data_IF_556392988717
#
_entry.id   IF_556392988717
#
_cell.length_a   1.000
_cell.length_b   1.000
_cell.length_c   1.000
_cell.angle_alpha   90.00
_cell.angle_beta   90.00
_cell.angle_gamma   90.00
#
_symmetry.space_group_name_H-M   'P 1'
#
loop_
_entity.id
_entity.type
_entity.pdbx_description
1 polymer ?
#
# COMPACT_ATOMS: atom_id res chain seq x y z
N UNK A 1 -0.30 27.51 33.79
CA UNK A 1 0.84 27.69 32.90
C UNK A 1 0.40 26.33 31.98
N UNK A 2 0.28 27.00 30.82
CA UNK A 2 -0.14 26.70 29.11
C UNK A 2 1.18 26.07 28.77
N UNK A 3 1.46 24.87 29.11
CA UNK A 3 2.32 23.73 28.40
C UNK A 3 1.74 23.69 26.97
N UNK A 4 2.42 24.20 26.12
CA UNK A 4 2.10 24.33 24.45
C UNK A 4 2.46 22.75 24.31
N UNK A 5 1.59 22.23 23.89
CA UNK A 5 1.52 20.93 22.89
C UNK A 5 2.60 21.43 21.77
N UNK A 6 3.56 20.72 22.39
CA UNK A 6 4.61 20.61 20.88
C UNK A 6 3.92 20.13 19.88
N UNK A 7 3.45 20.74 18.50
CA UNK A 7 2.62 20.60 17.63
C UNK A 7 3.91 19.24 16.78
N UNK A 8 2.90 17.90 17.18
CA UNK A 8 3.54 16.69 17.05
C UNK A 8 3.98 16.66 15.13
N UNK A 9 4.62 16.33 14.40
CA UNK A 9 5.11 16.55 13.32
C UNK A 9 4.18 15.42 12.68
N UNK A 10 3.49 16.35 11.70
CA UNK A 10 2.57 15.06 10.57
C UNK A 10 2.65 15.07 9.64
N UNK A 11 2.89 13.68 9.32
CA UNK A 11 3.43 13.15 7.86
C UNK A 11 2.16 12.79 6.88
N UNK A 12 2.23 12.54 6.03
CA UNK A 12 1.18 12.00 4.82
C UNK A 12 2.12 10.36 4.34
N UNK A 13 1.38 9.51 4.63
CA UNK A 13 1.47 8.23 3.58
C UNK A 13 1.28 7.84 2.93
N UNK A 14 1.91 6.63 1.69
CA UNK A 14 1.49 6.46 0.66
C UNK A 14 2.04 4.65 0.53
N UNK A 15 0.67 4.20 0.71
CA UNK A 15 0.93 2.33 0.42
C UNK A 15 1.01 1.95 -0.45
N UNK A 16 2.10 1.30 -0.57
CA UNK A 16 2.01 0.52 -2.09
C UNK A 16 1.59 -0.89 -1.39
N UNK A 17 0.08 -1.23 -2.88
CA UNK A 17 -0.25 -2.70 -3.25
C UNK A 17 0.55 -3.75 -3.49
N UNK A 18 0.42 -5.31 -3.02
CA UNK A 18 1.16 -5.92 -3.07
C UNK A 18 0.28 -7.51 -2.42
N UNK A 19 -0.50 -7.43 -2.04
CA UNK A 19 -1.15 -8.62 -1.54
C UNK A 19 -0.79 -9.08 -0.22
N UNK A 20 -0.59 -10.43 0.16
CA UNK A 20 0.41 -10.71 1.30
C UNK A 20 1.26 -9.92 1.59
N UNK A 21 2.30 -9.36 0.82
CA UNK A 21 3.19 -8.71 0.97
C UNK A 21 2.65 -7.57 2.30
N UNK A 22 1.56 -6.71 1.97
CA UNK A 22 1.15 -5.60 2.68
C UNK A 22 0.75 -6.26 4.49
N UNK A 23 1.27 -6.61 4.85
CA UNK A 23 1.74 -7.40 5.79
C UNK A 23 3.06 -6.92 6.53
N UNK A 24 4.01 -6.79 5.51
CA UNK A 24 5.79 -5.66 5.83
C UNK A 24 5.02 -4.16 6.31
N UNK A 25 4.11 -3.69 5.49
CA UNK A 25 3.52 -2.32 5.61
C UNK A 25 2.76 -2.35 7.37
N UNK A 26 1.60 -3.51 7.22
CA UNK A 26 1.71 -3.46 8.81
C UNK A 26 2.46 -3.40 9.81
N UNK A 27 3.80 -3.78 9.56
CA UNK A 27 4.24 -3.83 10.60
C UNK A 27 5.26 -2.73 10.31
N UNK A 28 5.49 -1.87 9.57
CA UNK A 28 5.81 -0.67 9.39
C UNK A 28 5.10 0.79 10.22
N UNK A 29 3.68 0.25 9.82
CA UNK A 29 2.47 0.67 10.92
C UNK A 29 2.48 0.82 11.94
N UNK A 30 2.29 -0.44 12.75
CA UNK A 30 2.65 -1.03 14.38
C UNK A 30 3.77 -0.19 14.06
N UNK A 31 5.05 -0.02 14.03
CA UNK A 31 6.00 0.24 14.67
C UNK A 31 6.01 1.54 15.03
N UNK A 32 5.43 2.76 13.81
CA UNK A 32 4.99 4.26 13.47
C UNK A 32 4.17 4.75 14.84
N UNK A 33 3.38 3.49 14.99
CA UNK A 33 1.91 3.75 16.13
C UNK A 33 2.94 3.36 17.86
N UNK A 34 3.77 2.79 17.37
CA UNK A 34 4.20 2.67 18.86
C UNK A 34 5.27 3.34 19.18
N UNK A 35 6.23 4.08 18.43
CA UNK A 35 7.10 5.02 18.43
C UNK A 35 6.76 6.61 19.11
N UNK A 36 5.25 6.37 18.42
CA UNK A 36 4.29 7.77 18.83
C UNK A 36 4.62 9.05 18.61
N UNK A 37 5.89 9.00 17.91
CA UNK A 37 6.22 10.88 17.62
C UNK A 37 5.69 11.49 16.46
N UNK A 38 5.21 10.71 15.71
CA UNK A 38 4.48 11.14 14.27
C UNK A 38 3.12 10.71 14.23
N UNK A 39 2.49 12.05 13.51
CA UNK A 39 1.18 12.00 13.80
C UNK A 39 0.65 11.51 12.07
N UNK A 40 -0.16 11.38 11.67
CA UNK A 40 -0.84 10.93 10.26
C UNK A 40 -2.03 12.18 9.66
N UNK A 41 -1.60 12.78 8.96
CA UNK A 41 -2.51 13.58 7.74
C UNK A 41 -3.69 12.94 6.94
N UNK A 42 -3.01 12.14 6.47
CA UNK A 42 -3.67 11.73 5.02
C UNK A 42 -2.71 10.46 4.84
N UNK A 43 -3.67 9.43 4.23
CA UNK A 43 -3.17 8.02 3.72
C UNK A 43 -3.39 7.58 2.65
N UNK A 44 -3.13 7.51 1.32
CA UNK A 44 -2.95 7.37 -0.06
C UNK A 44 -2.46 5.87 -0.24
N UNK A 45 -3.22 4.76 -0.35
CA UNK A 45 -3.19 3.28 -0.43
C UNK A 45 -3.97 2.71 -1.67
N UNK A 46 -3.65 1.54 -1.81
CA UNK A 46 -3.89 0.46 -2.98
C UNK A 46 -3.57 -0.94 -3.24
N UNK A 47 -5.08 -1.67 -3.35
CA UNK A 47 -4.63 -3.01 -2.74
C UNK A 47 -4.91 -3.27 -1.37
N UNK A 48 -3.67 -4.16 -1.22
CA UNK A 48 -3.35 -4.15 0.42
C UNK A 48 -2.74 -3.25 0.94
N UNK A 49 -2.52 -2.23 0.41
CA UNK A 49 -1.88 -0.56 1.10
C UNK A 49 -3.10 -0.20 1.20
N UNK A 50 -4.57 -0.14 0.43
CA UNK A 50 -5.68 0.51 0.68
C UNK A 50 -6.58 -0.52 2.05
N UNK A 51 -6.41 -1.55 2.15
CA UNK A 51 -6.83 -2.75 3.82
C UNK A 51 -5.71 -1.78 4.78
N UNK A 52 -4.75 -1.95 4.68
CA UNK A 52 -4.08 -1.43 5.81
C UNK A 52 -4.37 0.40 6.15
N UNK A 53 -4.94 0.95 5.04
CA UNK A 53 -5.02 2.57 5.47
C UNK A 53 -6.24 2.80 5.85
N UNK A 54 -7.13 1.72 5.52
CA UNK A 54 -8.60 1.68 6.37
C UNK A 54 -9.08 1.05 7.60
N UNK A 55 -8.18 0.27 7.57
CA UNK A 55 -7.81 -0.46 8.90
C UNK A 55 -7.13 0.23 10.11
N UNK A 56 -6.06 0.95 9.59
CA UNK A 56 -5.17 1.99 10.60
C UNK A 56 -6.34 3.53 10.89
N UNK A 57 -6.99 4.12 9.93
CA UNK A 57 -7.97 4.84 10.14
C UNK A 57 -8.96 4.47 10.81
N UNK A 58 -10.10 3.49 10.80
CA UNK A 58 -10.89 2.45 11.76
C UNK A 58 -10.21 2.74 13.41
N UNK A 59 -9.05 2.13 13.54
CA UNK A 59 -8.36 1.77 14.92
C UNK A 59 -8.15 3.32 15.18
N UNK A 60 -7.74 4.06 14.55
CA UNK A 60 -7.41 5.61 15.25
C UNK A 60 -8.54 6.19 15.53
N UNK A 61 -9.43 5.87 15.04
CA UNK A 61 -11.00 6.45 15.62
C UNK A 61 -11.61 5.98 16.44
N UNK A 62 -11.39 4.40 16.84
CA UNK A 62 -11.76 4.00 17.91
C UNK A 62 -10.97 3.87 19.24
N UNK A 63 -9.85 4.13 18.93
CA UNK A 63 -9.00 3.65 20.27
C UNK A 63 -7.43 3.96 20.17
N UNK A 64 -7.07 5.21 19.08
CA UNK A 64 -6.06 5.96 18.87
C UNK A 64 -5.33 4.95 18.28
N UNK A 65 -3.49 5.15 18.94
CA UNK A 65 -2.57 4.53 18.41
C UNK A 65 -2.89 3.01 18.36
N UNK A 66 -3.16 2.78 19.86
CA UNK A 66 -2.96 1.45 20.88
C UNK A 66 -4.31 0.65 19.39
N UNK A 67 -5.56 1.47 19.29
CA UNK A 67 -6.54 0.73 18.79
C UNK A 67 -5.99 0.13 17.54
N UNK A 68 -5.64 1.57 16.80
CA UNK A 68 -5.23 0.74 15.26
C UNK A 68 -4.29 0.17 15.14
N UNK A 69 -3.13 -0.18 16.13
CA UNK A 69 -2.21 -1.99 16.33
C UNK A 69 -3.10 -2.49 16.14
N UNK A 70 -3.99 -2.94 17.34
CA UNK A 70 -5.01 -3.50 17.63
C UNK A 70 -5.93 -4.54 16.59
N UNK A 71 -6.39 -2.99 15.84
CA UNK A 71 -7.00 -2.89 14.28
C UNK A 71 -6.22 -4.26 13.38
N UNK A 72 -4.86 -3.85 13.08
CA UNK A 72 -4.17 -3.63 12.09
C UNK A 72 -4.10 -5.62 12.06
N UNK A 73 -3.88 -5.87 13.87
CA UNK A 73 -3.26 -7.47 14.30
C UNK A 73 -4.63 -8.25 13.92
N UNK A 74 -5.87 -7.74 14.33
CA UNK A 74 -7.03 -8.73 14.16
C UNK A 74 -7.57 -8.93 12.58
N UNK A 75 -7.05 -7.13 11.74
CA UNK A 75 -7.36 -7.64 10.16
C UNK A 75 -6.23 -8.82 9.78
N UNK A 76 -4.86 -9.08 9.89
CA UNK A 76 -4.28 -9.90 9.40
C UNK A 76 -4.79 -10.99 9.65
N UNK A 77 -4.66 -11.05 11.07
CA UNK A 77 -4.97 -12.70 11.76
C UNK A 77 -6.40 -13.30 10.84
N UNK A 78 -7.17 -12.44 10.60
CA UNK A 78 -8.45 -12.69 10.23
C UNK A 78 -8.79 -13.06 8.16
N UNK A 79 -7.68 -12.55 8.02
CA UNK A 79 -7.17 -12.68 6.44
C UNK A 79 -6.23 -14.24 6.84
N UNK A 80 -5.49 -13.94 7.49
CA UNK A 80 -4.53 -16.04 7.47
C UNK A 80 -5.86 -16.76 7.99
N UNK A 81 -6.76 -17.11 8.57
CA UNK A 81 -7.38 -17.48 9.16
C UNK A 81 -8.70 -17.79 7.99
N UNK A 82 -8.77 -16.89 7.19
CA UNK A 82 -10.04 -17.24 5.78
C UNK A 82 -9.74 -18.05 4.86
N UNK A 83 -8.51 -18.33 4.75
CA UNK A 83 -8.47 -19.63 4.39
C UNK A 83 -7.93 -21.26 4.70
N UNK A 84 -9.22 -22.34 4.23
CA UNK A 84 -9.63 -23.44 5.46
C UNK A 84 -8.12 -24.04 5.21
N UNK A 85 -7.01 -24.00 4.90
CA UNK A 85 -5.86 -24.66 4.30
C UNK A 85 -4.44 -24.13 4.13
N UNK A 86 -3.38 -24.32 5.25
CA UNK A 86 -2.16 -24.15 4.84
C UNK A 86 -1.61 -23.96 3.56
N UNK A 87 -1.99 -22.99 2.69
CA UNK A 87 -1.58 -22.48 1.63
C UNK A 87 0.02 -22.51 1.02
N UNK A 88 0.60 -22.33 2.18
CA UNK A 88 1.81 -21.79 2.12
C UNK A 88 2.63 -22.79 2.89
N UNK A 89 3.86 -23.71 2.28
CA UNK A 89 4.72 -24.49 2.75
C UNK A 89 6.18 -24.16 2.95
N UNK A 90 6.83 -24.08 3.99
CA UNK A 90 8.64 -24.00 4.01
C UNK A 90 9.06 -24.50 2.62
N UNK A 91 9.56 -24.00 1.72
CA UNK A 91 9.84 -24.60 0.61
C UNK A 91 11.48 -25.31 0.93
N UNK A 92 11.86 -26.58 -0.03
CA UNK A 92 12.61 -27.46 0.57
C UNK A 92 13.89 -26.59 0.67
N UNK A 93 14.25 -25.83 -0.05
CA UNK A 93 15.44 -24.72 0.77
C UNK A 93 15.33 -24.61 1.83
N UNK A 94 14.32 -24.04 2.68
CA UNK A 94 13.85 -24.35 4.60
C UNK A 94 14.03 -22.18 4.43
N UNK A 95 14.43 -21.48 3.40
CA UNK A 95 14.65 -20.33 3.30
C UNK A 95 13.36 -19.08 2.34
N UNK A 96 12.60 -20.37 1.90
CA UNK A 96 11.45 -19.58 1.40
C UNK A 96 10.26 -20.10 1.92
N UNK A 97 9.25 -19.30 0.95
CA UNK A 97 7.88 -20.11 1.61
C UNK A 97 7.22 -20.34 -0.33
N UNK A 98 6.28 -21.42 -0.21
CA UNK A 98 6.03 -21.98 -1.53
C UNK A 98 4.85 -22.56 -1.22
N UNK A 99 3.85 -22.00 -2.15
CA UNK A 99 2.53 -22.26 -2.43
C UNK A 99 2.73 -24.22 -2.64
N UNK A 100 1.73 -24.99 -1.62
CA UNK A 100 1.26 -26.67 -2.33
C UNK A 100 1.44 -26.92 -3.67
N UNK A 101 2.48 -27.68 -4.39
CA UNK A 101 2.03 -28.35 -5.17
C UNK A 101 0.54 -28.58 -5.78
N UNK A 102 0.09 -28.85 -5.36
CA UNK A 102 -1.59 -28.96 -5.86
C UNK A 102 -2.44 -27.30 -5.92
N UNK A 103 -2.42 -26.62 -5.55
CA UNK A 103 -2.67 -25.25 -5.56
C UNK A 103 -1.68 -24.47 -6.58
N UNK A 104 -0.34 -24.59 -6.73
CA UNK A 104 0.00 -24.29 -8.02
C UNK A 104 -0.79 -24.83 -9.41
N UNK A 105 -0.82 -26.03 -9.25
CA UNK A 105 -1.28 -26.75 -10.56
C UNK A 105 -2.76 -26.29 -11.07
N UNK A 106 -3.69 -25.92 -9.51
CA UNK A 106 -5.11 -25.33 -9.49
C UNK A 106 -4.75 -24.12 -10.32
N UNK A 107 -3.42 -23.05 -9.69
CA UNK A 107 -4.16 -21.70 -10.24
C UNK A 107 -3.29 -21.49 -11.74
N UNK A 108 -2.40 -22.56 -12.20
CA UNK A 108 -2.29 -23.11 -13.64
C UNK A 108 -3.56 -23.80 -14.03
N UNK A 109 -4.59 -24.43 -13.99
CA UNK A 109 -5.45 -24.44 -14.76
C UNK A 109 -6.53 -23.12 -14.39
N UNK A 110 -6.62 -22.70 -13.62
CA UNK A 110 -7.38 -21.41 -13.43
C UNK A 110 -7.17 -20.03 -14.34
N UNK A 111 -6.22 -20.05 -14.96
CA UNK A 111 -5.79 -18.92 -15.48
C UNK A 111 -6.45 -19.35 -17.15
N UNK A 112 -7.29 -20.24 -17.26
CA UNK A 112 -7.89 -20.91 -18.77
C UNK A 112 -9.90 -20.30 -18.50
N UNK A 113 -9.82 -20.38 -17.46
CA UNK A 113 -11.28 -19.68 -16.70
C UNK A 113 -11.65 -18.72 -16.58
N UNK A 114 -12.58 -17.93 -16.79
CA UNK A 114 -13.10 -16.66 -16.35
C UNK A 114 -13.47 -16.45 -14.63
N UNK A 115 -13.20 -15.59 -14.18
CA UNK A 115 -13.53 -15.39 -12.77
C UNK A 115 -14.95 -15.85 -12.35
N UNK A 116 -15.63 -15.29 -13.74
CA UNK A 116 -17.29 -15.52 -12.95
C UNK A 116 -17.50 -16.96 -13.27
N UNK A 117 -16.71 -18.01 -13.91
CA UNK A 117 -16.67 -19.65 -13.38
C UNK A 117 -15.90 -20.34 -12.75
N UNK A 118 -14.88 -19.57 -12.37
CA UNK A 118 -14.49 -20.04 -10.67
C UNK A 118 -15.05 -19.92 -9.66
N UNK A 119 -15.60 -18.85 -9.49
CA UNK A 119 -16.81 -18.14 -8.25
C UNK A 119 -17.97 -17.82 -8.69
N UNK A 120 -18.48 -18.20 -9.19
CA UNK A 120 -20.18 -18.30 -9.56
C UNK A 120 -21.26 -17.56 -8.51
N UNK A 121 -20.64 -17.66 -7.40
CA UNK A 121 -21.45 -17.21 -6.72
C UNK A 121 -21.08 -16.06 -5.29
N UNK A 122 -19.95 -15.10 -6.68
CA UNK A 122 -19.06 -14.11 -5.67
C UNK A 122 -18.58 -13.72 -4.52
N UNK A 123 -18.51 -15.25 -3.80
CA UNK A 123 -17.90 -15.25 -2.74
C UNK A 123 -16.72 -14.63 -2.16
N UNK A 124 -16.42 -13.56 -1.18
CA UNK A 124 -15.40 -12.92 -0.99
C UNK A 124 -15.23 -12.86 -0.17
N UNK A 125 -14.31 -14.24 0.73
CA UNK A 125 -13.83 -13.81 2.32
C UNK A 125 -13.60 -12.40 2.87
N UNK A 126 -12.71 -11.46 1.88
CA UNK A 126 -12.14 -10.12 2.26
C UNK A 126 -13.22 -8.80 2.65
N UNK A 127 -14.72 -9.27 1.77
CA UNK A 127 -15.73 -8.42 2.07
C UNK A 127 -15.74 -8.79 3.73
N UNK A 128 -16.35 -9.87 3.64
CA UNK A 128 -16.79 -10.59 4.86
C UNK A 128 -15.64 -9.51 6.08
N UNK A 129 -14.33 -9.96 6.32
CA UNK A 129 -13.55 -9.60 7.15
C UNK A 129 -13.76 -8.00 7.56
N UNK A 130 -14.14 -7.25 6.16
CA UNK A 130 -14.17 -5.80 6.24
C UNK A 130 -15.54 -5.24 6.81
N UNK A 131 -16.19 -5.84 6.62
CA UNK A 131 -17.61 -5.62 7.14
C UNK A 131 -17.40 -6.13 8.67
N UNK A 132 -16.95 -6.80 9.16
CA UNK A 132 -17.10 -7.82 10.64
C UNK A 132 -16.19 -6.50 11.55
N UNK A 133 -15.24 -5.82 10.69
CA UNK A 133 -13.83 -5.22 11.78
C UNK A 133 -14.03 -4.01 11.43
N UNK A 134 -14.84 -3.17 10.07
CA UNK A 134 -14.70 -1.60 10.03
C UNK A 134 -15.72 -0.82 9.66
N UNK A 135 -16.07 0.13 10.92
CA UNK A 135 -17.12 0.78 10.82
C UNK A 135 -17.18 1.90 9.34
N UNK A 136 -17.44 1.90 8.54
CA UNK A 136 -17.15 2.43 7.37
C UNK A 136 -18.40 4.14 7.49
N UNK A 137 -19.50 3.88 8.10
CA UNK A 137 -20.03 5.14 8.41
C UNK A 137 -19.47 6.25 9.29
N UNK A 138 -18.88 5.51 10.22
CA UNK A 138 -18.07 6.28 11.52
C UNK A 138 -17.00 6.94 10.51
N UNK A 139 -16.58 6.25 9.51
CA UNK A 139 -15.02 6.61 8.88
C UNK A 139 -15.39 8.18 7.94
N UNK A 140 -16.67 7.45 7.13
CA UNK A 140 -17.06 8.82 6.58
C UNK A 140 -17.37 9.95 7.42
N UNK A 141 -18.21 9.59 8.51
CA UNK A 141 -18.44 11.20 9.28
C UNK A 141 -17.16 11.59 9.95
N UNK A 142 -16.28 11.29 10.52
CA UNK A 142 -15.51 11.35 11.34
C UNK A 142 -14.17 10.39 11.20
N UNK A 143 -13.35 10.37 9.99
CA UNK A 143 -12.18 10.07 9.91
C UNK A 143 -11.15 10.93 10.71
N UNK A 144 -10.30 10.37 11.52
CA UNK A 144 -9.10 11.51 12.00
C UNK A 144 -7.52 11.63 10.97
N UNK A 145 -7.58 10.65 9.60
CA UNK A 145 -6.88 11.22 9.03
C UNK A 145 -7.82 11.06 7.70
N UNK A 146 -7.44 11.46 6.28
CA UNK A 146 -7.78 11.48 5.09
C UNK A 146 -7.52 10.45 4.38
N UNK A 147 -8.14 9.40 3.34
CA UNK A 147 -8.26 8.77 3.10
C UNK A 147 -8.37 8.99 1.40
N UNK A 148 -7.14 8.13 0.52
CA UNK A 148 -7.32 8.28 -1.10
C UNK A 148 -6.97 6.85 -1.32
N UNK A 149 -8.20 6.23 -1.55
CA UNK A 149 -8.39 4.88 -2.10
C UNK A 149 -7.78 4.49 -3.67
N UNK A 150 -7.21 3.98 -4.17
CA UNK A 150 -6.43 4.17 -5.99
C UNK A 150 -7.64 2.77 -6.19
N UNK A 151 -8.31 2.77 -7.01
CA UNK A 151 -9.09 1.99 -8.00
C UNK A 151 -9.02 2.23 -9.47
N UNK A 152 -8.68 1.51 -10.27
CA UNK A 152 -8.61 1.47 -11.82
C UNK A 152 -10.46 1.03 -12.64
N UNK A 153 -10.66 2.30 -13.52
CA UNK A 153 -11.88 1.87 -14.03
C UNK A 153 -11.66 1.00 -15.37
N UNK A 154 -12.38 -0.30 -15.32
CA UNK A 154 -11.77 -1.46 -16.19
C UNK A 154 -12.07 -0.80 -17.89
N UNK A 155 -13.12 0.19 -17.38
CA UNK A 155 -13.47 0.44 -18.85
C UNK A 155 -12.75 1.48 -19.62
N UNK A 156 -12.23 2.40 -19.01
CA UNK A 156 -11.41 3.43 -19.24
C UNK A 156 -9.85 3.67 -19.34
N UNK A 157 -9.48 2.45 -18.04
CA UNK A 157 -8.13 2.55 -17.71
C UNK A 157 -7.83 3.79 -16.79
N UNK A 158 -8.95 4.36 -16.44
CA UNK A 158 -8.63 5.99 -15.27
C UNK A 158 -8.01 5.37 -14.31
N UNK A 159 -7.48 6.14 -13.09
CA UNK A 159 -7.74 5.80 -12.13
C UNK A 159 -8.96 6.97 -10.99
N UNK A 160 -9.10 5.61 -10.47
CA UNK A 160 -10.33 6.57 -9.33
C UNK A 160 -10.13 6.66 -8.02
N UNK A 161 -10.08 8.00 -7.17
CA UNK A 161 -9.72 7.90 -6.11
C UNK A 161 -11.22 7.99 -5.08
N UNK A 162 -11.14 7.10 -4.31
CA UNK A 162 -12.43 7.21 -3.19
C UNK A 162 -12.05 8.10 -1.99
N UNK A 163 -12.04 8.97 -2.04
CA UNK A 163 -12.25 9.88 -0.59
C UNK A 163 -12.32 9.54 0.52
N UNK A 164 -11.85 9.98 1.77
CA UNK A 164 -12.93 9.50 2.98
C UNK A 164 -14.59 9.40 2.67
N UNK A 165 -15.20 10.69 2.60
CA UNK A 165 -17.06 10.47 2.30
C UNK A 165 -16.92 9.13 1.62
N UNK A 166 -16.60 8.62 0.49
CA UNK A 166 -16.92 7.87 -0.15
C UNK A 166 -16.55 6.53 0.21
N UNK A 167 -15.66 6.09 1.35
CA UNK A 167 -15.34 4.79 1.98
C UNK A 167 -16.18 4.13 2.11
N UNK A 168 -15.81 3.04 1.10
CA UNK A 168 -17.48 1.49 2.06
C UNK A 168 -16.20 0.69 1.36
N UNK A 169 -16.90 -0.47 1.61
CA UNK A 169 -16.23 -2.38 1.50
C UNK A 169 -15.96 -2.55 0.01
N UNK A 170 -16.63 -1.73 -0.66
CA UNK A 170 -16.49 -1.86 -2.21
C UNK A 170 -15.73 -1.36 -2.60
N UNK A 171 -15.39 -0.28 -2.59
CA UNK A 171 -14.66 0.98 -2.78
C UNK A 171 -12.73 0.21 -2.36
N UNK A 172 -12.51 -0.63 -1.19
CA UNK A 172 -11.77 -1.13 -1.01
C UNK A 172 -11.52 -2.47 -1.83
N UNK A 173 -12.36 -3.02 -2.14
CA UNK A 173 -12.54 -4.66 -2.85
C UNK A 173 -12.18 -4.11 -4.12
N UNK A 174 -12.75 -3.24 -4.94
CA UNK A 174 -12.29 -2.28 -5.86
C UNK A 174 -10.81 -2.40 -5.87
N UNK A 175 -10.47 -1.73 -5.07
CA UNK A 175 -8.70 -1.27 -4.95
C UNK A 175 -8.06 -2.38 -5.09
N UNK A 176 -8.77 -4.17 -4.90
CA UNK A 176 -8.03 -4.96 -4.38
C UNK A 176 -8.20 -6.15 -5.68
N UNK A 177 -9.03 -5.80 -6.49
CA UNK A 177 -9.99 -6.32 -7.36
C UNK A 177 -8.85 -7.17 -8.20
N UNK A 178 -8.14 -7.93 -8.69
CA UNK A 178 -7.64 -8.71 -9.83
C UNK A 178 -7.92 -9.06 -10.59
N UNK A 179 -8.23 -8.69 -11.96
CA UNK A 179 -9.15 -9.11 -13.26
C UNK A 179 -8.88 -10.77 -12.92
N UNK A 180 -7.89 -11.13 -13.10
CA UNK A 180 -7.58 -12.84 -13.29
C UNK A 180 -8.13 -13.64 -12.19
N UNK A 181 -8.49 -13.13 -11.29
CA UNK A 181 -8.56 -13.70 -10.07
C UNK A 181 -10.17 -13.20 -9.39
N UNK A 182 -11.00 -12.35 -9.56
CA UNK A 182 -12.24 -11.67 -8.82
C UNK A 182 -13.01 -10.65 -10.25
N UNK A 183 -14.16 -10.92 -10.40
CA UNK A 183 -15.18 -10.22 -10.93
C UNK A 183 -15.11 -8.13 -10.49
N UNK A 184 -15.15 -7.68 -11.74
CA UNK A 184 -14.97 -6.63 -11.59
C UNK A 184 -15.83 -5.49 -10.12
N UNK A 185 -15.34 -4.56 -9.28
CA UNK A 185 -17.05 -4.41 -8.84
C UNK A 185 -16.82 -3.26 -8.93
N UNK A 186 -18.65 -3.11 -8.82
CA UNK A 186 -19.27 -2.33 -9.77
C UNK A 186 -19.61 -1.16 -8.45
N UNK A 187 -19.23 0.06 -8.84
CA UNK A 187 -19.76 1.22 -8.27
C UNK A 187 -20.14 2.36 -8.91
N UNK A 188 -21.13 2.69 -8.68
CA UNK A 188 -22.49 3.77 -9.41
C UNK A 188 -22.27 3.40 -11.29
N UNK A 189 -22.73 2.07 -11.46
CA UNK A 189 -22.62 1.29 -12.65
C UNK A 189 -21.63 1.26 -13.62
N UNK A 190 -20.54 1.92 -12.61
CA UNK A 190 -18.92 1.53 -13.65
C UNK A 190 -18.37 0.44 -13.04
N UNK A 191 -17.61 -0.27 -13.51
CA UNK A 191 -16.66 -1.45 -12.70
C UNK A 191 -15.27 -1.02 -12.62
N UNK A 192 -15.12 -1.94 -11.88
CA UNK A 192 -13.57 -1.68 -11.39
C UNK A 192 -12.34 -2.68 -11.16
N UNK A 193 -11.18 -2.55 -10.97
CA UNK A 193 -10.06 -3.74 -10.97
C UNK A 193 -8.90 -2.80 -9.85
N UNK A 194 -8.08 -3.43 -9.80
CA UNK A 194 -7.10 -3.17 -8.78
C UNK A 194 -6.38 -2.03 -9.21
N UNK A 195 -6.48 -0.94 -7.82
CA UNK A 195 -5.97 0.59 -8.37
C UNK A 195 -4.19 0.21 -9.01
N UNK A 196 -3.47 -0.73 -9.08
CA UNK A 196 -1.81 -1.34 -9.23
C UNK A 196 -1.86 -0.98 -10.73
N UNK A 197 -2.94 -1.07 -11.50
CA UNK A 197 -2.40 -1.02 -12.90
C UNK A 197 -2.93 0.76 -13.60
N UNK A 198 -3.40 1.36 -12.31
CA UNK A 198 -3.45 3.25 -12.47
C UNK A 198 -2.48 3.85 -11.50
N UNK A 199 -2.56 3.52 -10.25
CA UNK A 199 -2.05 4.20 -9.30
C UNK A 199 -1.08 3.14 -8.19
N UNK A 200 -0.06 2.72 -8.00
CA UNK A 200 0.36 1.97 -6.77
C UNK A 200 1.38 2.57 -5.88
N UNK A 201 1.47 3.19 -4.83
CA UNK A 201 0.16 4.29 -4.49
C UNK A 201 0.25 5.86 -5.72
N UNK A 202 -0.99 6.28 -5.47
CA UNK A 202 -1.28 7.69 -5.77
C UNK A 202 -0.43 8.63 -4.76
N UNK A 203 0.73 9.31 -5.41
CA UNK A 203 1.53 10.53 -4.77
C UNK A 203 0.40 11.86 -4.86
N UNK A 204 0.33 12.33 -5.48
CA UNK A 204 -0.69 13.32 -6.06
C UNK A 204 -2.02 14.19 -4.82
N UNK A 205 -2.60 12.88 -4.53
CA UNK A 205 -3.61 13.37 -3.67
C UNK A 205 -3.20 13.94 -2.47
N UNK A 206 -2.13 13.27 -1.99
CA UNK A 206 -1.50 13.54 -0.40
C UNK A 206 -0.60 15.47 -0.47
N UNK A 207 0.49 15.47 -1.84
CA UNK A 207 0.29 16.53 -2.58
C UNK A 207 -0.48 17.43 -2.82
N UNK A 208 -1.57 17.23 -3.00
CA UNK A 208 -2.81 18.52 -3.34
C UNK A 208 -3.90 18.65 -2.08
N UNK A 209 -3.96 18.00 -1.78
CA UNK A 209 -5.00 17.76 -0.71
C UNK A 209 -4.69 17.46 1.13
N UNK A 210 -3.03 17.30 1.49
CA UNK A 210 -2.60 17.38 2.55
C UNK A 210 -2.21 18.64 2.90
N UNK A 211 -1.99 19.15 4.03
CA UNK A 211 -0.73 20.31 4.61
C UNK A 211 0.07 19.66 4.95
N UNK A 212 0.73 18.46 5.60
CA UNK A 212 1.46 18.18 5.37
C UNK A 212 2.80 18.71 4.29
N UNK A 213 4.21 19.25 4.93
CA UNK A 213 5.28 18.58 3.83
C UNK A 213 5.78 17.68 3.50
N UNK A 214 5.66 16.63 4.12
CA UNK A 214 6.62 15.08 4.30
C UNK A 214 4.97 14.24 4.03
N UNK A 215 6.02 13.41 3.08
CA UNK A 215 5.12 12.71 2.32
C UNK A 215 6.25 11.07 2.62
N UNK A 216 6.07 10.31 3.11
CA UNK A 216 6.77 8.65 3.48
C UNK A 216 6.00 8.04 2.57
N UNK A 217 6.29 6.85 1.80
CA UNK A 217 6.47 6.18 0.80
C UNK A 217 6.92 4.74 1.52
N UNK A 218 5.56 3.73 1.63
CA UNK A 218 6.09 2.24 1.96
C UNK A 218 6.03 1.76 1.21
N UNK A 219 6.90 0.91 0.45
CA UNK A 219 7.20 0.14 -0.86
C UNK A 219 7.52 -1.39 -0.55
N UNK A 220 6.33 -2.18 -1.48
CA UNK A 220 6.99 -3.13 -1.05
C UNK A 220 8.00 -3.83 -2.59
N UNK A 221 8.05 -3.58 -4.01
CA UNK A 221 8.71 -3.62 -4.83
C UNK A 221 9.88 -3.19 -5.07
N UNK A 222 10.88 -3.27 -5.30
CA UNK A 222 12.07 -3.06 -5.24
C UNK A 222 12.42 -2.43 -6.44
N UNK A 223 12.71 -1.07 -6.32
CA UNK A 223 12.97 0.31 -7.34
C UNK A 223 13.75 -0.21 -8.68
N UNK A 224 14.79 -1.13 -8.19
CA UNK A 224 15.79 -1.94 -8.70
C UNK A 224 16.19 -3.07 -8.71
N UNK A 225 15.92 -3.99 -10.04
CA UNK A 225 16.21 -5.33 -10.23
C UNK A 225 17.24 -5.53 -9.60
N UNK A 226 18.21 -6.31 -9.85
CA UNK A 226 19.33 -6.93 -9.55
C UNK A 226 19.12 -8.07 -11.24
N UNK A 227 20.16 -8.31 -12.35
CA UNK A 227 19.69 -9.14 -13.29
C UNK A 227 18.45 -8.94 -14.41
N UNK A 228 18.67 -9.44 -15.34
CA UNK A 228 17.48 -9.92 -16.41
C UNK A 228 16.77 -10.79 -16.04
N UNK A 229 15.39 -10.97 -16.59
CA UNK A 229 15.03 -12.32 -16.08
C UNK A 229 14.94 -13.31 -17.32
N UNK A 230 15.65 -14.26 -17.48
CA UNK A 230 15.96 -15.39 -18.55
C UNK A 230 14.60 -16.47 -18.59
N UNK A 231 13.99 -17.09 -17.64
CA UNK A 231 12.99 -17.98 -17.54
C UNK A 231 11.62 -17.35 -18.34
N UNK A 232 10.61 -18.37 -18.65
CA UNK A 232 9.28 -17.50 -19.58
C UNK A 232 8.00 -17.26 -17.87
N UNK A 233 8.40 -17.73 -16.82
CA UNK A 233 8.07 -17.23 -15.70
C UNK A 233 8.23 -16.05 -15.25
N UNK A 234 9.68 -15.68 -14.59
CA UNK A 234 9.88 -14.90 -14.45
C UNK A 234 10.31 -13.78 -15.34
N UNK A 235 10.33 -13.85 -16.40
CA UNK A 235 9.43 -12.30 -17.69
C UNK A 235 8.18 -12.11 -17.76
N UNK A 236 7.54 -13.27 -17.57
CA UNK A 236 5.73 -12.85 -17.04
C UNK A 236 5.89 -12.19 -15.87
N UNK A 237 6.43 -12.74 -14.42
CA UNK A 237 6.56 -12.27 -13.25
C UNK A 237 6.69 -10.60 -13.71
N UNK A 238 7.72 -10.49 -13.79
CA UNK A 238 8.81 -9.05 -14.20
C UNK A 238 7.57 -8.14 -14.80
N UNK A 239 7.19 -8.16 -16.13
CA UNK A 239 6.14 -7.68 -17.07
C UNK A 239 5.09 -7.21 -15.81
N UNK A 240 4.16 -8.17 -15.36
CA UNK A 240 3.62 -8.05 -14.37
C UNK A 240 3.62 -6.85 -13.20
N UNK A 241 5.17 -7.15 -12.65
CA UNK A 241 5.48 -6.03 -11.63
C UNK A 241 5.60 -4.70 -12.30
N UNK A 242 6.27 -4.50 -13.50
CA UNK A 242 6.20 -3.51 -14.34
C UNK A 242 4.66 -2.53 -14.51
N UNK A 243 3.86 -3.36 -15.10
CA UNK A 243 2.62 -3.03 -15.19
C UNK A 243 2.25 -2.47 -14.00
N UNK A 244 2.27 -2.62 -12.31
CA UNK A 244 1.41 -2.35 -11.61
C UNK A 244 2.87 -1.11 -11.21
N UNK A 245 4.08 -0.82 -11.56
CA UNK A 245 4.69 0.50 -10.59
C UNK A 245 5.10 1.14 -12.06
N UNK A 246 4.55 1.02 -13.25
CA UNK A 246 5.14 2.07 -14.15
C UNK A 246 4.34 3.34 -13.95
N UNK A 247 3.11 3.23 -13.45
CA UNK A 247 2.67 4.40 -13.12
C UNK A 247 2.81 5.28 -12.27
N UNK A 248 3.34 4.72 -11.10
CA UNK A 248 3.64 4.96 -9.86
C UNK A 248 5.45 5.87 -10.36
N UNK A 249 5.93 4.81 -10.97
CA UNK A 249 7.61 5.46 -11.21
C UNK A 249 7.55 6.89 -11.95
N UNK A 250 6.58 6.79 -12.94
CA UNK A 250 6.00 7.95 -14.10
C UNK A 250 5.92 9.53 -13.41
N UNK A 251 4.98 8.86 -12.24
CA UNK A 251 4.24 10.27 -11.31
C UNK A 251 5.87 10.74 -10.70
N UNK A 252 6.58 9.79 -10.08
CA UNK A 252 7.29 10.27 -8.85
C UNK A 252 8.65 10.51 -9.67
N UNK A 253 9.00 10.40 -10.79
CA UNK A 253 10.02 11.25 -11.99
C UNK A 253 9.23 12.40 -12.25
N UNK A 254 7.83 12.47 -12.79
CA UNK A 254 7.66 14.12 -12.91
C UNK A 254 7.32 14.91 -11.55
N UNK A 255 7.56 14.61 -10.24
CA UNK A 255 7.67 15.23 -9.28
C UNK A 255 9.15 15.32 -9.55
N UNK A 256 9.94 14.74 -9.60
CA UNK A 256 11.98 14.77 -9.45
C UNK A 256 11.94 15.81 -10.55
N UNK A 257 11.12 15.79 -11.91
CA UNK A 257 11.66 16.73 -12.97
C UNK A 257 10.91 18.40 -12.85
N UNK A 258 9.36 18.17 -12.07
CA UNK A 258 9.05 19.32 -12.01
C UNK A 258 9.71 20.28 -10.38
N UNK A 259 10.48 19.47 -9.15
CA UNK A 259 10.88 19.75 -8.48
C UNK A 259 12.53 20.91 -8.51
N UNK A 260 13.04 19.89 -9.65
CA UNK A 260 14.49 20.75 -10.04
C UNK A 260 14.16 21.81 -11.14
N UNK A 261 13.17 22.06 -11.98
CA UNK A 261 12.68 22.98 -12.66
C UNK A 261 12.40 23.75 -11.50
N UNK A 262 12.05 24.04 -10.49
CA UNK A 262 10.87 24.77 -9.20
C UNK A 262 12.33 25.57 -8.38
N UNK A 263 13.56 24.66 -8.48
CA UNK A 263 14.44 24.84 -7.77
C UNK A 263 15.56 25.74 -8.28
N UNK A 264 15.54 25.73 -9.73
CA UNK A 264 15.98 26.97 -10.88
C UNK A 264 15.71 27.64 -11.21
N UNK A 265 14.53 27.40 -10.70
CA UNK A 265 13.91 29.51 -11.57
C UNK A 265 14.22 30.08 -10.10
N UNK A 266 14.76 31.53 -10.52
CA UNK A 266 15.25 32.87 -9.87
C UNK A 266 13.76 33.30 -8.91
N UNK A 267 12.60 32.79 -9.47
CA UNK A 267 11.25 33.30 -8.93
C UNK A 267 10.52 32.36 -8.81
N UNK A 268 10.40 32.03 -7.46
CA UNK A 268 9.15 30.65 -7.15
C UNK A 268 7.91 31.54 -6.82
N UNK A 269 7.00 32.12 -7.63
CA UNK A 269 5.95 33.41 -7.03
C UNK A 269 4.94 32.41 -6.62
N UNK A 270 4.36 31.20 -7.86
CA UNK A 270 3.63 30.25 -7.68
C UNK A 270 3.21 29.60 -5.87
N UNK A 271 2.05 29.43 -6.17
CA UNK A 271 1.51 28.46 -4.96
C UNK A 271 2.15 26.87 -5.32
N UNK A 272 2.22 26.62 -6.28
CA UNK A 272 2.71 24.92 -6.69
C UNK A 272 3.72 25.06 -6.62
N UNK A 273 4.97 25.84 -7.03
CA UNK A 273 6.63 25.69 -7.07
C UNK A 273 6.93 25.59 -5.24
N UNK A 274 6.16 27.11 -4.47
CA UNK A 274 6.39 26.54 -3.53
C UNK A 274 6.01 25.49 -2.53
N UNK A 275 4.95 25.00 -2.85
CA UNK A 275 4.28 23.51 -2.01
C UNK A 275 5.35 22.74 -2.90
N UNK A 276 5.83 22.60 -3.98
CA UNK A 276 6.83 21.47 -4.59
C UNK A 276 8.21 21.27 -4.13
N UNK A 277 8.71 22.57 -3.63
CA UNK A 277 10.07 22.86 -3.17
C UNK A 277 9.88 22.63 -1.74
N UNK A 278 8.70 22.81 -1.08
CA UNK A 278 8.48 22.53 0.50
C UNK A 278 8.07 21.06 0.65
N UNK A 279 7.60 20.32 -0.09
CA UNK A 279 7.81 18.71 -0.10
C UNK A 279 8.70 17.98 -0.07
N UNK A 280 8.88 17.21 0.94
CA UNK A 280 9.85 16.30 1.54
C UNK A 280 9.47 15.02 0.95
N UNK A 281 10.24 13.96 0.53
CA UNK A 281 9.76 12.72 0.41
C UNK A 281 11.03 11.70 1.15
N UNK A 282 10.16 10.80 1.58
CA UNK A 282 10.30 9.73 2.53
C UNK A 282 10.21 8.26 2.07
N UNK A 283 11.56 7.27 2.14
CA UNK A 283 10.82 5.96 1.77
C UNK A 283 11.15 5.07 2.79
N UNK A 284 10.24 4.04 2.91
CA UNK A 284 10.65 2.48 3.77
C UNK A 284 10.46 1.63 3.02
N UNK A 285 11.18 1.25 2.11
CA UNK A 285 11.34 -0.16 1.33
C UNK A 285 11.61 -1.22 2.14
N UNK A 286 11.00 -2.28 1.30
CA UNK A 286 11.30 -3.94 1.62
C UNK A 286 12.48 -4.41 1.60
N UNK A 287 13.45 -5.17 2.75
CA UNK A 287 14.35 -5.52 2.74
C UNK A 287 14.88 -6.31 1.59
N UNK A 288 16.47 -6.39 1.41
CA UNK A 288 16.61 -7.31 0.45
C UNK A 288 16.05 -8.90 0.61
N UNK A 289 15.76 -9.35 1.15
CA UNK A 289 15.40 -10.78 1.78
C UNK A 289 14.06 -10.81 1.06
N UNK A 290 12.83 -9.91 1.02
CA UNK A 290 11.75 -9.94 0.49
C UNK A 290 12.00 -9.38 -1.07
N UNK A 291 13.01 -9.35 -1.62
CA UNK A 291 13.47 -9.41 -3.19
C UNK A 291 12.95 -10.88 -3.52
N UNK A 292 13.87 -11.81 -2.56
CA UNK A 292 13.96 -13.04 -3.27
C UNK A 292 12.49 -13.63 -3.24
N UNK A 293 11.58 -13.36 -2.95
CA UNK A 293 10.12 -13.78 -2.68
C UNK A 293 9.54 -13.68 -4.00
N UNK A 294 9.11 -14.94 -4.38
CA UNK A 294 8.27 -15.27 -5.75
C UNK A 294 7.00 -14.45 -5.58
N UNK A 295 6.62 -14.19 -7.03
CA UNK A 295 5.30 -13.40 -7.03
C UNK A 295 4.04 -14.00 -6.44
N UNK A 296 4.46 -15.49 -6.54
CA UNK A 296 3.25 -15.94 -6.17
C UNK A 296 2.99 -16.49 -4.19
N UNK A 297 3.89 -15.62 -3.80
CA UNK A 297 3.53 -15.39 -2.12
C UNK A 297 3.01 -14.06 -2.13
N UNK A 298 2.26 -13.30 -2.72
CA UNK A 298 1.50 -12.39 -2.53
C UNK A 298 0.33 -12.84 -2.56
N UNK A 299 -0.01 -14.05 -2.63
CA UNK A 299 -1.19 -14.48 -2.37
C UNK A 299 -1.54 -15.81 -1.03
N UNK A 300 -0.11 -16.11 -0.48
CA UNK A 300 0.22 -16.41 0.21
C UNK A 300 -0.45 -16.33 1.95
N UNK A 301 -1.86 -16.20 2.71
CA UNK A 301 -2.67 -16.49 3.51
C UNK A 301 -2.44 -17.33 4.50
N UNK A 302 -0.80 -17.13 5.32
CA UNK A 302 -0.80 -17.85 6.26
C UNK A 302 0.36 -16.79 7.06
N UNK A 303 -0.64 -17.10 8.71
CA UNK A 303 0.00 -16.06 9.80
C UNK A 303 1.42 -16.17 10.32
N UNK A 304 2.49 -17.12 10.10
CA UNK A 304 3.96 -17.09 10.28
C UNK A 304 4.57 -16.24 9.07
N UNK A 305 3.77 -16.54 7.81
CA UNK A 305 4.19 -15.69 6.92
C UNK A 305 4.09 -14.04 7.06
N UNK A 306 2.93 -13.82 7.40
CA UNK A 306 2.37 -12.08 8.32
C UNK A 306 3.09 -11.71 8.84
N UNK A 307 3.30 -12.75 10.00
CA UNK A 307 4.41 -12.32 11.24
C UNK A 307 5.82 -12.23 10.70
N UNK A 308 6.36 -12.87 9.69
CA UNK A 308 7.82 -12.56 9.38
C UNK A 308 7.73 -11.29 8.65
N UNK A 309 6.77 -10.79 7.85
CA UNK A 309 6.93 -9.81 7.16
C UNK A 309 6.39 -8.32 7.96
N UNK A 310 5.52 -8.87 8.65
CA UNK A 310 5.26 -7.82 9.68
C UNK A 310 6.46 -7.59 10.69
N UNK A 311 7.40 -8.31 10.74
CA UNK A 311 8.82 -8.29 12.05
C UNK A 311 10.02 -7.68 10.79
N UNK A 312 10.09 -8.02 9.57
CA UNK A 312 10.49 -6.92 9.00
C UNK A 312 10.45 -5.67 8.49
N UNK A 313 9.43 -5.43 8.77
CA UNK A 313 8.31 -3.89 8.34
C UNK A 313 8.49 -3.24 9.66
N UNK A 314 8.52 -3.99 10.81
CA UNK A 314 8.88 -3.03 12.21
C UNK A 314 10.28 -3.07 12.49
N UNK A 315 11.32 -3.65 11.55
CA UNK A 315 12.75 -3.68 11.95
C UNK A 315 13.28 -2.10 11.01
N UNK A 316 12.49 -2.50 10.07
CA UNK A 316 13.01 -1.45 8.79
C UNK A 316 12.51 -0.05 9.16
N UNK A 317 11.39 -0.16 9.72
CA UNK A 317 10.49 1.23 10.25
C UNK A 317 11.27 1.66 11.24
N UNK A 318 12.03 0.82 12.66
CA UNK A 318 12.84 1.41 13.85
C UNK A 318 14.12 1.91 13.24
N UNK A 319 14.58 0.92 12.20
CA UNK A 319 16.00 1.36 11.67
C UNK A 319 15.97 3.20 11.08
N UNK A 320 14.56 3.10 10.11
CA UNK A 320 14.14 4.40 9.46
C UNK A 320 14.14 5.73 10.36
N UNK A 321 13.39 5.57 11.65
CA UNK A 321 13.12 6.25 12.34
C UNK A 321 14.36 7.02 13.56
N UNK A 322 14.99 5.90 13.68
CA UNK A 322 16.40 6.48 14.34
C UNK A 322 17.36 6.85 13.56
N UNK A 323 17.46 6.90 12.10
CA UNK A 323 18.37 7.75 11.32
C UNK A 323 17.87 8.78 10.62
N UNK A 324 16.35 8.46 10.14
CA UNK A 324 15.87 9.89 9.55
C UNK A 324 14.39 10.28 10.48
N UNK A 325 14.32 10.04 11.73
CA UNK A 325 13.26 11.11 12.59
C UNK A 325 13.41 12.82 12.27
N UNK A 326 14.90 13.12 12.97
CA UNK A 326 15.10 14.47 13.02
C UNK A 326 15.15 15.37 11.60
N UNK A 327 14.80 14.41 10.41
CA UNK A 327 14.52 15.50 8.71
C UNK A 327 13.34 15.50 8.92
N UNK A 328 12.18 15.09 9.17
CA UNK A 328 11.06 15.45 9.26
C UNK A 328 10.43 16.99 9.34
N UNK A 329 10.25 17.23 8.01
CA UNK A 329 9.40 18.92 8.16
C UNK A 329 10.61 19.63 8.17
N UNK A 330 11.93 19.06 7.76
CA UNK A 330 12.69 19.92 7.18
C UNK A 330 13.64 19.40 5.89
N UNK A 331 13.77 18.23 5.72
CA UNK A 331 14.20 18.04 4.24
C UNK A 331 13.79 16.71 3.48
N UNK A 332 13.89 16.02 2.67
CA UNK A 332 13.80 14.73 1.82
C UNK A 332 14.87 13.89 2.74
N UNK A 333 14.54 12.64 2.58
CA UNK A 333 15.42 11.63 3.40
C UNK A 333 16.12 10.82 1.86
N UNK A 334 15.84 11.39 0.81
CA UNK A 334 15.51 10.50 -0.83
C UNK A 334 15.90 11.75 -1.69
N UNK A 335 17.13 11.12 -2.48
CA UNK A 335 16.96 12.39 -3.95
C UNK A 335 15.98 11.26 -4.67
N UNK A 336 15.31 12.29 -5.12
CA UNK A 336 14.23 11.81 -6.11
C UNK A 336 14.66 11.34 -7.29
N UNK A 337 15.58 12.50 -7.83
CA UNK A 337 16.41 12.74 -9.12
C UNK A 337 17.29 11.48 -9.27
N UNK A 338 17.76 10.58 -8.14
CA UNK A 338 18.86 9.73 -8.23
C UNK A 338 17.98 7.92 -7.76
N UNK A 339 16.64 8.18 -7.50
CA UNK A 339 15.89 7.30 -7.23
C UNK A 339 14.85 7.27 -9.15
N UNK A 340 14.39 8.08 -9.32
CA UNK A 340 13.41 7.73 -10.53
C UNK A 340 13.80 8.80 -11.86
N UNK A 341 15.27 8.91 -11.81
CA UNK A 341 15.58 8.88 -13.48
C UNK A 341 16.43 7.60 -13.99
#
# INVERSE_FOLDING_TARGET
MLFGRRSQESISLALQGGGAHGAFTWGVLDHLLEDGRTDFEGVSGTSAGAMNAVVLAHGLNHGGRDGARAALHRFWTSVADSLPFEVAVPSLDGQNISLLPALKMMLHWAHYFSPHQLNPFDHNPLRDILLAQVDFERLRADSPIKLFIAATNANSGKVRLFRTPEISADAILASACLPTMARAVEIDGEPYWDGGYAANPAIYPLFYECKSSDILMVLLTPLKHKGTPHSAQEIKDRVLELAFNSTFLREMRMFAHAREYAQESLFRIGRFERRLVRTNFHVIDAPEQMHGFKTETKMAANMRFFELLRNLGRERAKAWLQANHGEIGKRSTVDLAELFY
#
